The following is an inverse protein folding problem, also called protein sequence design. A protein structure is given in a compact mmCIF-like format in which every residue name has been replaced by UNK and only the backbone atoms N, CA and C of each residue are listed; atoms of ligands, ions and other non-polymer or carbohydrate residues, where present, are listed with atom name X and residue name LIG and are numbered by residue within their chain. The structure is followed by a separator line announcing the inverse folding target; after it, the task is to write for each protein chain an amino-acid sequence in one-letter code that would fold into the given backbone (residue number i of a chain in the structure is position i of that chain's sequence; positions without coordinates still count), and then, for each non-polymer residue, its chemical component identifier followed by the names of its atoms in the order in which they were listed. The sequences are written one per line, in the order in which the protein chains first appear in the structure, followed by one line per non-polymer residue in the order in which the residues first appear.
data_IF_594431206430
#
_entry.id   IF_594431206430
#
_cell.length_a   1.000
_cell.length_b   1.000
_cell.length_c   1.000
_cell.angle_alpha   90.00
_cell.angle_beta   90.00
_cell.angle_gamma   90.00
#
_symmetry.space_group_name_H-M   'P 1'
#
loop_
_entity.id
_entity.type
_entity.pdbx_description
1 polymer ?
#
# COMPACT_ATOMS: atom_id res chain seq x y z
N UNK A 1 -13.51 -12.58 -16.22
CA UNK A 1 -13.96 -13.34 -14.86
C UNK A 1 -13.43 -14.77 -15.08
N UNK A 2 -12.62 -14.60 -13.83
CA UNK A 2 -11.98 -16.47 -13.48
C UNK A 2 -11.63 -16.77 -11.94
N UNK A 3 -12.45 -18.11 -11.67
CA UNK A 3 -12.46 -18.51 -10.17
C UNK A 3 -13.86 -19.08 -10.03
N UNK A 4 -14.52 -18.53 -10.12
CA UNK A 4 -16.15 -19.46 -9.76
C UNK A 4 -16.44 -20.83 -10.27
N UNK A 5 -16.13 -20.99 -11.40
CA UNK A 5 -16.10 -22.56 -12.35
C UNK A 5 -15.64 -23.56 -11.45
N UNK A 6 -15.08 -23.46 -10.54
CA UNK A 6 -13.87 -24.35 -9.77
C UNK A 6 -13.98 -24.64 -8.10
N UNK A 7 -14.79 -23.68 -7.50
CA UNK A 7 -15.41 -23.60 -6.48
C UNK A 7 -15.99 -25.02 -6.24
N UNK A 8 -16.19 -25.60 -4.87
CA UNK A 8 -17.15 -26.28 -4.55
C UNK A 8 -18.84 -25.80 -4.81
N UNK A 9 -19.63 -26.82 -4.82
CA UNK A 9 -20.79 -26.17 -4.61
C UNK A 9 -21.03 -25.66 -2.89
N UNK A 10 -21.94 -24.49 -2.23
CA UNK A 10 -22.87 -23.53 -3.03
C UNK A 10 -21.97 -22.25 -3.89
N UNK A 11 -20.63 -22.58 -3.43
CA UNK A 11 -19.69 -21.41 -3.98
C UNK A 11 -19.28 -21.06 -5.30
N UNK A 12 -19.67 -22.09 -6.13
CA UNK A 12 -19.83 -22.28 -7.51
C UNK A 12 -20.68 -21.04 -8.50
N UNK A 13 -22.00 -20.86 -7.84
CA UNK A 13 -22.65 -19.82 -8.48
C UNK A 13 -21.84 -18.45 -8.01
N UNK A 14 -21.42 -17.83 -9.73
CA UNK A 14 -21.08 -16.52 -9.27
C UNK A 14 -22.33 -14.96 -9.46
N UNK A 15 -23.47 -15.54 -9.45
CA UNK A 15 -24.80 -14.37 -8.94
C UNK A 15 -24.77 -14.05 -7.65
N UNK A 16 -24.77 -15.10 -6.99
CA UNK A 16 -24.96 -15.73 -5.29
C UNK A 16 -23.72 -15.19 -4.87
N UNK A 17 -22.42 -15.65 -5.49
CA UNK A 17 -21.03 -15.49 -4.52
C UNK A 17 -20.10 -14.28 -5.33
N UNK A 18 -19.45 -14.05 -4.43
CA UNK A 18 -18.16 -12.89 -4.80
C UNK A 18 -16.94 -14.05 -4.37
N UNK A 19 -15.74 -13.66 -4.96
CA UNK A 19 -14.21 -13.85 -4.64
C UNK A 19 -13.77 -13.12 -4.02
N UNK A 20 -13.57 -12.71 -2.71
CA UNK A 20 -12.28 -11.28 -1.98
C UNK A 20 -10.61 -12.30 -1.94
N UNK A 21 -10.27 -12.11 -3.09
CA UNK A 21 -8.86 -11.90 -2.88
C UNK A 21 -8.19 -11.65 -1.29
N UNK A 22 -7.07 -12.24 -0.59
CA UNK A 22 -6.85 -11.31 0.41
C UNK A 22 -5.04 -11.73 1.06
N UNK A 23 -4.49 -10.90 1.75
CA UNK A 23 -3.28 -11.19 2.11
C UNK A 23 -3.47 -12.26 3.68
N UNK A 24 -2.96 -13.02 3.45
CA UNK A 24 -2.99 -13.75 4.72
C UNK A 24 -2.08 -15.22 5.08
N UNK A 25 -2.77 -16.06 5.92
CA UNK A 25 -1.66 -17.98 5.93
C UNK A 25 -2.66 -18.41 5.52
N UNK A 26 -2.19 -19.44 5.49
CA UNK A 26 -2.38 -20.55 4.71
C UNK A 26 -1.87 -21.71 5.10
N UNK A 27 -2.10 -22.74 5.91
CA UNK A 27 -1.72 -24.31 5.64
C UNK A 27 -1.57 -25.23 4.55
N UNK A 28 -0.38 -25.53 4.62
CA UNK A 28 -0.75 -26.79 3.47
C UNK A 28 -1.14 -28.00 4.08
N UNK A 29 -2.44 -28.73 3.52
CA UNK A 29 -3.00 -29.85 3.94
C UNK A 29 -2.61 -31.08 2.91
N UNK A 30 -2.73 -30.99 1.59
CA UNK A 30 -1.43 -31.84 0.89
C UNK A 30 -0.81 -31.39 -0.10
N UNK A 31 0.47 -31.80 -0.67
CA UNK A 31 1.04 -31.55 -1.44
C UNK A 31 1.72 -32.22 -2.59
N UNK A 32 2.04 -31.62 -3.72
CA UNK A 32 2.52 -33.14 -4.71
C UNK A 32 4.38 -32.78 -5.05
N UNK A 33 4.62 -32.00 -3.87
CA UNK A 33 5.98 -31.42 -4.21
C UNK A 33 6.93 -32.06 -2.75
N UNK A 34 8.14 -31.99 -3.13
CA UNK A 34 8.93 -33.06 -2.17
C UNK A 34 8.61 -32.30 -1.35
N UNK A 35 9.51 -31.01 -1.02
CA UNK A 35 9.79 -30.01 -0.45
C UNK A 35 8.50 -29.17 0.10
N UNK A 36 7.53 -30.24 0.40
CA UNK A 36 6.74 -29.20 1.07
C UNK A 36 5.66 -30.34 1.74
N UNK A 37 6.04 -30.20 3.28
CA UNK A 37 5.10 -31.16 3.99
C UNK A 37 4.05 -30.78 4.39
N UNK A 38 2.93 -31.12 4.75
CA UNK A 38 1.48 -31.04 5.11
C UNK A 38 1.74 -30.63 6.63
N UNK A 39 0.79 -29.48 6.77
CA UNK A 39 1.20 -28.30 7.99
C UNK A 39 2.26 -26.97 8.19
N UNK A 40 3.34 -27.29 6.58
CA UNK A 40 3.91 -26.06 6.49
C UNK A 40 2.44 -24.97 6.47
N UNK A 41 2.99 -23.97 7.10
CA UNK A 41 2.19 -22.79 6.99
C UNK A 41 3.26 -21.41 6.06
N UNK A 42 2.10 -21.07 5.08
CA UNK A 42 2.69 -19.87 3.95
C UNK A 42 1.91 -19.01 4.40
N UNK A 43 2.45 -17.70 4.23
CA UNK A 43 2.21 -16.02 4.13
C UNK A 43 1.89 -15.69 2.22
N UNK A 44 1.07 -14.67 2.43
CA UNK A 44 1.10 -14.53 1.08
C UNK A 44 -0.20 -14.03 0.50
N UNK A 45 -0.43 -13.70 -1.07
CA UNK A 45 -2.03 -13.32 -1.67
C UNK A 45 -2.61 -14.29 -2.00
N UNK A 46 -3.87 -14.71 -1.50
CA UNK A 46 -4.43 -16.08 -1.55
C UNK A 46 -5.78 -15.80 -2.66
N UNK A 47 -5.38 -16.22 -3.89
CA UNK A 47 -6.83 -16.84 -4.81
C UNK A 47 -7.30 -18.36 -4.10
N UNK A 48 -8.22 -18.24 -5.28
CA UNK A 48 -8.53 -20.04 -5.32
C UNK A 48 -7.28 -20.65 -5.87
N UNK A 49 -6.88 -21.80 -4.66
CA UNK A 49 -5.51 -22.00 -5.53
C UNK A 49 -4.58 -23.59 -6.20
N UNK A 50 -3.45 -23.36 -6.95
CA UNK A 50 -2.46 -24.76 -6.89
C UNK A 50 -0.93 -23.87 -6.61
N UNK A 51 -0.10 -24.97 -6.10
CA UNK A 51 1.18 -24.05 -5.01
C UNK A 51 2.03 -24.62 -5.43
N UNK A 52 3.72 -24.14 -5.56
CA UNK A 52 4.89 -24.13 -5.20
C UNK A 52 5.12 -23.25 -4.32
N UNK A 53 7.17 -23.50 -4.33
CA UNK A 53 7.64 -23.55 -3.21
C UNK A 53 8.05 -22.90 -1.79
N UNK A 54 9.35 -22.10 -1.10
CA UNK A 54 9.47 -21.90 0.25
C UNK A 54 9.44 -20.63 0.62
N UNK A 55 10.48 -19.94 -0.30
CA UNK A 55 10.32 -18.26 -0.88
C UNK A 55 9.27 -19.12 -1.92
N UNK A 56 8.51 -18.60 -2.95
CA UNK A 56 7.59 -19.14 -4.01
C UNK A 56 7.13 -18.05 -5.51
N UNK A 57 7.52 -18.13 -6.61
CA UNK A 57 6.59 -17.07 -7.19
C UNK A 57 6.00 -18.03 -8.04
N UNK A 58 4.41 -17.91 -7.85
CA UNK A 58 3.93 -18.52 -8.45
C UNK A 58 3.81 -18.27 -9.86
N UNK A 59 4.09 -19.81 -10.58
CA UNK A 59 4.43 -19.13 -12.16
C UNK A 59 3.20 -19.95 -13.25
N UNK A 60 2.10 -20.15 -12.96
CA UNK A 60 1.29 -20.95 -13.21
C UNK A 60 0.35 -20.23 -14.40
N UNK A 61 -0.10 -20.76 -15.83
CA UNK A 61 -0.72 -19.80 -16.65
C UNK A 61 -1.52 -18.82 -16.38
N UNK A 62 -2.57 -19.45 -15.47
CA UNK A 62 -3.78 -18.33 -14.74
C UNK A 62 -2.93 -17.35 -14.14
N UNK A 63 -1.59 -17.35 -13.46
CA UNK A 63 -1.40 -16.13 -12.30
C UNK A 63 -0.10 -15.10 -13.42
N UNK A 64 -0.20 -15.68 -14.24
CA UNK A 64 1.05 -14.61 -14.73
C UNK A 64 1.03 -13.39 -15.23
N UNK A 65 -0.77 -12.97 -15.38
CA UNK A 65 -1.26 -11.87 -15.85
C UNK A 65 -0.93 -10.92 -14.40
N UNK A 66 -0.75 -11.57 -13.49
CA UNK A 66 -0.96 -11.03 -12.36
C UNK A 66 0.76 -10.40 -11.73
N UNK A 67 1.07 -9.32 -11.21
CA UNK A 67 2.39 -9.12 -10.73
C UNK A 67 2.93 -9.31 -10.00
N UNK A 68 4.47 -9.73 -9.91
CA UNK A 68 5.27 -10.84 -9.53
C UNK A 68 4.96 -10.44 -7.71
N UNK A 69 4.49 -9.88 -6.58
CA UNK A 69 4.29 -9.28 -5.79
C UNK A 69 3.27 -10.14 -5.04
N UNK A 70 2.20 -10.32 -5.79
CA UNK A 70 0.74 -11.09 -5.72
C UNK A 70 1.53 -13.01 -6.11
N UNK A 71 2.24 -13.31 -6.37
CA UNK A 71 2.93 -14.38 -6.77
C UNK A 71 4.05 -15.00 -5.78
N UNK A 72 4.48 -13.97 -4.79
CA UNK A 72 5.34 -14.37 -3.56
C UNK A 72 4.67 -14.42 -2.40
N UNK A 73 5.03 -15.82 -2.06
CA UNK A 73 4.66 -16.47 -0.73
C UNK A 73 5.94 -16.85 -0.01
N UNK A 74 5.94 -16.49 1.40
CA UNK A 74 6.46 -17.15 2.29
C UNK A 74 6.60 -17.80 3.35
N UNK A 75 7.22 -19.20 3.78
CA UNK A 75 7.29 -19.96 4.95
C UNK A 75 7.04 -19.22 5.70
N UNK A 76 6.31 -19.34 6.51
CA UNK A 76 5.66 -19.15 8.43
C UNK A 76 5.75 -19.64 9.11
N UNK A 77 6.77 -19.20 10.33
CA UNK A 77 6.35 -20.29 11.34
C UNK A 77 5.10 -19.64 12.43
N UNK A 78 4.03 -20.36 12.74
CA UNK A 78 3.04 -19.82 13.14
C UNK A 78 3.26 -20.64 14.79
N UNK A 79 4.20 -21.63 14.68
CA UNK A 79 4.14 -22.15 16.24
C UNK A 79 5.23 -21.30 17.33
N UNK A 80 3.81 -21.36 18.70
CA UNK A 80 4.15 -20.57 19.86
C UNK A 80 3.86 -19.45 19.39
N UNK A 81 2.67 -18.75 18.48
CA UNK A 81 2.09 -17.57 18.37
C UNK A 81 0.54 -17.61 18.21
N UNK A 82 0.59 -16.48 19.06
CA UNK A 82 -1.04 -15.88 19.16
C UNK A 82 -1.98 -15.66 18.18
N UNK A 83 -2.98 -16.03 17.91
CA UNK A 83 -3.87 -15.35 17.17
C UNK A 83 -3.71 -13.64 16.76
N UNK A 84 -3.48 -13.09 17.45
CA UNK A 84 -2.88 -11.63 17.53
C UNK A 84 -1.99 -11.36 16.51
N UNK A 85 -1.16 -12.24 16.45
CA UNK A 85 0.65 -11.74 16.22
C UNK A 85 0.56 -12.64 15.04
N UNK A 86 -0.50 -13.48 14.90
CA UNK A 86 -0.77 -14.21 13.20
C UNK A 86 -1.34 -13.34 12.36
N UNK A 87 -2.66 -12.51 12.94
CA UNK A 87 -3.16 -11.89 12.51
C UNK A 87 -2.47 -10.55 12.06
N UNK A 88 -1.42 -9.98 12.60
CA UNK A 88 -1.15 -8.43 11.98
C UNK A 88 -0.10 -9.10 11.06
N UNK A 89 0.51 -10.10 10.54
CA UNK A 89 1.42 -10.66 9.69
C UNK A 89 0.48 -10.21 8.20
N UNK A 90 -0.81 -10.40 8.40
CA UNK A 90 -1.65 -10.13 7.01
C UNK A 90 -1.85 -8.99 6.80
N UNK A 91 -1.45 -7.84 7.42
CA UNK A 91 -1.35 -6.51 7.16
C UNK A 91 0.45 -6.06 6.77
N UNK A 92 1.28 -7.04 6.52
CA UNK A 92 3.01 -6.78 6.21
C UNK A 92 2.67 -6.15 5.26
N UNK A 93 2.54 -6.35 3.96
CA UNK A 93 2.12 -5.67 2.68
C UNK A 93 2.14 -4.36 2.63
N UNK A 94 0.71 -3.95 3.79
CA UNK A 94 0.90 -2.74 3.73
C UNK A 94 1.74 -1.68 4.42
N UNK A 95 2.72 -2.51 4.87
CA UNK A 95 3.81 -1.35 5.69
C UNK A 95 4.71 -1.82 4.95
N UNK A 96 5.07 -3.20 3.36
CA UNK A 96 6.28 -2.98 2.58
C UNK A 96 6.14 -1.78 1.97
N UNK A 97 4.57 -0.96 1.51
CA UNK A 97 4.91 -0.09 0.78
C UNK A 97 5.39 0.95 1.08
N UNK A 98 5.36 1.07 2.53
CA UNK A 98 5.56 2.43 3.51
C UNK A 98 7.48 2.32 3.01
N UNK A 99 8.05 1.07 3.18
CA UNK A 99 9.31 0.67 3.40
C UNK A 99 10.14 1.10 1.95
N UNK A 100 9.11 0.32 0.79
CA UNK A 100 9.68 0.82 -0.56
C UNK A 100 9.83 2.21 -0.66
N UNK A 101 8.74 3.31 -0.26
CA UNK A 101 8.56 4.65 -0.62
C UNK A 101 9.66 5.37 0.56
N UNK A 102 10.05 5.18 1.47
CA UNK A 102 10.85 5.71 2.45
C UNK A 102 12.83 5.64 1.51
N UNK A 103 12.71 4.28 1.68
CA UNK A 103 14.16 3.53 1.43
C UNK A 103 14.62 3.73 -0.18
N UNK A 104 13.29 3.87 -1.01
CA UNK A 104 14.00 3.35 -2.71
C UNK A 104 12.97 4.75 -3.31
N UNK A 105 11.84 5.24 -2.84
CA UNK A 105 11.57 6.03 -4.17
C UNK A 105 11.69 7.72 -3.49
N UNK A 106 12.18 8.11 -2.16
CA UNK A 106 12.31 8.79 -1.66
C UNK A 106 13.35 8.85 -0.37
N UNK A 107 14.48 8.09 -1.08
CA UNK A 107 15.35 7.67 -0.56
C UNK A 107 16.73 8.23 0.19
N UNK A 108 16.31 8.55 1.31
CA UNK A 108 17.37 8.91 2.18
C UNK A 108 18.85 8.82 2.31
N UNK A 109 19.58 7.56 2.10
CA UNK A 109 20.98 7.59 1.77
C UNK A 109 20.69 7.07 0.32
N UNK A 110 21.01 7.51 -0.92
CA UNK A 110 20.97 7.03 -2.33
C UNK A 110 22.08 5.92 -2.49
N UNK A 111 22.95 6.39 -1.66
CA UNK A 111 24.21 5.06 -1.69
C UNK A 111 24.33 3.80 -1.19
N UNK A 112 23.50 3.62 -0.49
CA UNK A 112 22.60 2.11 -0.10
C UNK A 112 21.53 1.57 -0.29
N UNK A 113 20.38 2.68 -0.52
CA UNK A 113 18.93 2.52 -1.25
C UNK A 113 19.30 3.40 -3.02
N UNK A 114 19.24 2.32 -3.95
CA UNK A 114 19.71 3.45 -5.06
C UNK A 114 18.02 3.63 -5.89
N UNK A 115 17.64 5.03 -6.08
CA UNK A 115 16.40 5.93 -6.00
C UNK A 115 15.94 5.38 -7.19
N UNK A 116 14.85 4.68 -6.97
CA UNK A 116 13.62 4.22 -7.83
C UNK A 116 12.33 4.84 -7.81
N UNK A 117 12.40 4.97 -9.42
CA UNK A 117 10.83 5.28 -10.37
C UNK A 117 9.53 5.10 -9.03
N UNK A 118 8.48 5.75 -8.68
CA UNK A 118 7.51 5.24 -8.25
C UNK A 118 6.88 4.12 -9.16
N UNK A 119 7.13 3.94 -10.61
CA UNK A 119 6.73 2.69 -11.30
C UNK A 119 7.63 1.94 -12.51
N UNK A 120 9.28 1.71 -12.17
CA UNK A 120 9.56 1.60 -12.71
C UNK A 120 9.41 0.87 -13.95
N UNK A 121 10.32 0.84 -15.42
CA UNK A 121 9.84 0.38 -16.78
C UNK A 121 8.39 0.74 -17.26
N UNK A 122 7.75 2.24 -16.59
CA UNK A 122 6.73 3.12 -17.88
C UNK A 122 7.24 3.77 -18.24
N UNK A 123 7.71 4.26 -19.34
CA UNK A 123 8.00 5.50 -19.97
C UNK A 123 7.38 6.99 -19.49
N UNK A 124 8.56 7.78 -20.00
CA UNK A 124 7.62 8.90 -19.14
C UNK A 124 7.83 9.91 -18.05
N UNK A 125 8.34 9.09 -17.50
CA UNK A 125 8.72 9.18 -15.60
C UNK A 125 9.68 9.25 -15.51
N UNK A 126 10.63 10.50 -16.06
CA UNK A 126 11.75 10.84 -15.18
C UNK A 126 12.14 10.58 -13.53
N UNK A 127 12.59 10.11 -12.47
CA UNK A 127 12.66 10.00 -11.63
C UNK A 127 14.02 10.37 -11.02
N UNK A 128 14.71 10.81 -10.42
CA UNK A 128 16.17 11.36 -10.29
C UNK A 128 16.05 11.45 -8.92
N UNK A 129 17.63 11.67 -8.23
CA UNK A 129 17.84 11.92 -6.89
C UNK A 129 17.35 13.51 -6.45
N UNK A 130 16.38 14.54 -7.50
CA UNK A 130 15.72 15.40 -7.44
C UNK A 130 14.50 15.67 -7.57
N UNK A 131 14.05 14.09 -7.60
CA UNK A 131 12.21 13.88 -7.73
C UNK A 131 12.41 13.18 -6.41
N UNK A 132 13.58 12.75 -5.91
CA UNK A 132 13.49 11.62 -4.96
C UNK A 132 13.53 12.45 -2.98
N UNK A 133 14.19 13.29 -3.15
CA UNK A 133 14.93 14.34 -2.51
C UNK A 133 13.87 15.26 -1.78
N UNK A 134 13.67 15.23 -0.45
CA UNK A 134 12.25 15.80 0.50
C UNK A 134 12.78 16.86 1.48
N UNK A 135 14.30 17.15 1.23
CA UNK A 135 14.83 18.16 2.20
C UNK A 135 13.93 19.79 2.19
N UNK A 136 13.46 20.10 1.06
CA UNK A 136 12.44 21.47 1.05
C UNK A 136 11.22 21.04 0.66
N UNK A 137 10.81 20.14 0.86
CA UNK A 137 9.54 19.59 0.38
C UNK A 137 8.32 19.65 1.38
N UNK A 138 7.10 19.64 1.48
CA UNK A 138 5.82 19.60 2.28
C UNK A 138 5.46 18.26 1.70
N UNK A 139 4.98 17.11 2.62
CA UNK A 139 4.28 15.97 1.68
C UNK A 139 3.08 16.00 2.30
N UNK A 140 2.02 15.83 0.95
CA UNK A 140 0.43 15.97 1.41
C UNK A 140 -0.07 14.13 1.40
N UNK A 141 -0.27 13.86 2.64
CA UNK A 141 -1.38 12.65 2.43
C UNK A 141 -2.62 12.68 2.57
N UNK A 142 -2.91 12.38 0.92
CA UNK A 142 -4.72 12.58 0.45
C UNK A 142 -4.80 10.83 0.93
N UNK A 143 -5.79 10.94 2.14
CA UNK A 143 -5.90 9.29 2.98
C UNK A 143 -7.26 9.01 3.83
N UNK A 144 -7.73 8.86 3.41
CA UNK A 144 -9.41 9.17 3.15
C UNK A 144 -9.89 7.77 4.28
N UNK A 145 -8.92 7.14 4.06
CA UNK A 145 -8.85 5.29 4.96
C UNK A 145 -7.83 4.48 4.44
N UNK A 146 -7.30 5.42 3.84
CA UNK A 146 -5.95 4.47 3.10
C UNK A 146 -4.90 3.74 4.33
N UNK A 147 -5.38 2.57 4.56
CA UNK A 147 -4.44 1.90 5.51
C UNK A 147 -2.56 1.92 5.41
N UNK A 148 -2.81 1.98 3.48
CA UNK A 148 -1.40 2.11 3.19
C UNK A 148 -0.43 3.85 3.35
N UNK A 149 -1.51 4.41 4.24
CA UNK A 149 -1.03 5.57 4.20
C UNK A 149 -0.51 5.79 5.66
N UNK A 150 -1.16 4.58 6.73
CA UNK A 150 0.03 4.63 7.82
C UNK A 150 1.14 4.09 7.79
N UNK A 151 1.57 3.52 6.24
CA UNK A 151 2.97 3.13 6.91
C UNK A 151 3.76 4.03 5.87
N UNK A 152 3.55 4.83 5.63
CA UNK A 152 4.17 6.54 5.33
C UNK A 152 4.44 7.72 6.26
N UNK A 153 4.87 7.44 6.93
CA UNK A 153 5.55 8.98 7.77
C UNK A 153 6.79 9.24 7.17
N UNK A 154 7.24 10.57 7.00
CA UNK A 154 8.15 11.25 6.47
C UNK A 154 8.52 12.44 7.20
N UNK A 155 9.97 12.93 7.16
CA UNK A 155 10.26 13.64 8.47
C UNK A 155 10.68 14.96 8.52
N UNK A 156 10.32 16.04 7.69
CA UNK A 156 10.34 17.15 7.22
C UNK A 156 8.61 18.00 7.71
N UNK A 157 7.27 17.35 7.10
CA UNK A 157 6.52 17.98 7.16
C UNK A 157 5.41 16.49 6.54
N UNK A 158 4.47 16.71 7.06
CA UNK A 158 3.09 15.24 6.91
C UNK A 158 1.82 16.35 7.35
N UNK A 159 1.31 16.80 5.89
CA UNK A 159 -0.33 17.04 6.11
C UNK A 159 -1.14 16.34 5.85
N UNK A 160 -2.15 15.69 6.56
CA UNK A 160 -2.75 14.63 6.60
C UNK A 160 -4.10 14.89 6.27
N UNK A 161 -5.21 14.38 4.80
CA UNK A 161 -6.51 14.75 4.90
C UNK A 161 -6.92 13.52 5.01
N UNK A 162 -7.66 13.10 6.12
CA UNK A 162 -8.05 12.29 6.56
C UNK A 162 -9.72 11.97 6.71
N UNK A 163 -10.33 11.33 7.15
CA UNK A 163 -11.96 11.30 7.52
C UNK A 163 -11.90 11.08 9.19
N UNK A 164 -10.58 10.46 9.86
CA UNK A 164 -10.66 10.67 11.65
C UNK A 164 -9.33 11.42 11.91
N UNK A 165 -9.40 12.77 11.73
CA UNK A 165 -8.53 13.83 12.42
C UNK A 165 -8.26 13.59 13.45
N UNK A 166 -8.88 13.02 14.80
CA UNK A 166 -8.89 13.38 16.47
C UNK A 166 -7.75 12.23 16.50
N UNK A 167 -7.67 10.91 15.88
CA UNK A 167 -6.74 10.14 16.67
C UNK A 167 -5.05 10.12 15.73
N UNK A 168 -5.05 11.76 15.24
CA UNK A 168 -3.88 11.19 14.45
C UNK A 168 -2.98 13.03 14.90
N UNK A 169 -3.45 13.71 15.33
CA UNK A 169 -3.37 15.25 15.61
C UNK A 169 -2.43 15.14 16.59
N UNK A 170 -2.35 14.13 17.70
CA UNK A 170 -1.32 13.62 18.45
C UNK A 170 -0.05 13.35 18.20
N UNK A 171 0.20 13.43 16.93
CA UNK A 171 1.48 13.03 16.47
C UNK A 171 2.21 13.85 15.92
N UNK A 172 1.55 14.90 16.10
CA UNK A 172 2.14 16.60 15.36
C UNK A 172 1.93 16.53 13.80
N UNK A 173 0.88 16.28 13.33
CA UNK A 173 0.12 15.82 11.65
C UNK A 173 -1.14 16.98 12.06
N UNK A 174 -1.30 17.79 10.80
CA UNK A 174 -2.16 18.89 10.76
C UNK A 174 -3.47 18.36 9.87
N UNK A 175 -4.37 18.58 10.40
CA UNK A 175 -5.63 18.44 9.90
C UNK A 175 -6.82 19.20 9.06
N UNK A 176 -6.64 19.26 7.75
CA UNK A 176 -6.82 20.01 6.83
C UNK A 176 -7.39 21.29 7.20
N UNK A 177 -8.28 21.87 8.27
CA UNK A 177 -8.81 23.37 8.82
C UNK A 177 -7.08 24.12 8.98
N UNK A 178 -7.05 24.97 8.26
CA UNK A 178 -6.06 25.90 8.18
C UNK A 178 -4.51 25.57 7.09
N UNK A 179 -4.80 24.70 6.97
CA UNK A 179 -3.83 24.36 5.65
C UNK A 179 -3.15 25.21 5.02
N UNK A 180 -3.71 25.95 4.33
CA UNK A 180 -3.40 26.88 3.46
C UNK A 180 -2.25 27.83 4.52
N UNK A 181 -2.37 28.52 5.75
CA UNK A 181 -1.16 29.16 6.31
C UNK A 181 -0.41 28.22 6.45
N UNK A 182 -1.09 27.03 7.06
CA UNK A 182 0.55 26.33 7.50
C UNK A 182 1.31 25.70 6.36
N UNK A 183 0.80 26.01 5.25
CA UNK A 183 1.67 25.23 3.94
C UNK A 183 2.40 26.33 3.42
N UNK A 184 1.72 27.95 3.70
CA UNK A 184 2.52 28.89 3.21
C UNK A 184 3.48 29.86 4.04
N UNK A 185 3.42 29.15 5.43
CA UNK A 185 4.63 29.50 6.72
C UNK A 185 5.61 28.63 5.92
N UNK A 186 5.46 27.79 5.82
CA UNK A 186 6.95 26.48 5.88
C UNK A 186 7.73 27.16 4.42
N UNK A 187 6.71 27.63 3.23
CA UNK A 187 7.12 28.30 1.80
C UNK A 187 8.26 27.45 1.15
N UNK A 188 7.63 25.67 1.09
CA UNK A 188 7.98 24.71 0.38
C UNK A 188 8.86 25.02 -0.92
N UNK A 189 9.82 24.56 -1.44
CA UNK A 189 10.58 24.50 -2.61
C UNK A 189 9.40 23.59 -3.39
N UNK A 190 9.52 22.63 -2.34
CA UNK A 190 8.65 21.10 -3.67
C UNK A 190 7.34 20.55 -2.87
N UNK A 191 6.20 20.70 -3.22
CA UNK A 191 5.10 20.02 -3.03
C UNK A 191 5.01 18.32 -3.24
N UNK A 192 4.71 17.53 -2.32
CA UNK A 192 4.83 16.08 -3.03
C UNK A 192 3.14 16.08 -2.39
N UNK A 193 2.17 15.75 -3.34
CA UNK A 193 1.01 14.87 -2.63
C UNK A 193 1.20 13.65 -3.19
N UNK A 194 0.59 12.51 -2.35
CA UNK A 194 0.68 11.38 -2.15
C UNK A 194 -0.64 10.99 -1.95
N UNK A 195 -1.52 10.24 -2.85
CA UNK A 195 -3.27 10.13 -2.87
C UNK A 195 -3.12 8.32 -2.32
N UNK A 196 -3.67 7.90 -1.68
CA UNK A 196 -4.26 6.50 -1.01
C UNK A 196 -5.38 6.17 -1.06
N UNK A 197 -6.07 6.69 -1.86
CA UNK A 197 -7.86 6.59 -2.27
C UNK A 197 -8.50 7.88 -1.56
N UNK A 198 -8.09 8.97 -1.65
CA UNK A 198 -8.71 10.58 -1.95
C UNK A 198 -10.14 10.24 -2.14
N UNK A 199 -11.05 11.37 -1.43
CA UNK A 199 -12.44 11.41 -1.76
C UNK A 199 -12.84 12.12 -2.81
N UNK A 200 -13.88 11.81 -4.06
CA UNK A 200 -14.37 12.80 -4.76
C UNK A 200 -13.95 15.01 -4.69
N UNK A 201 -13.61 15.35 -5.36
CA UNK A 201 -13.37 16.84 -4.57
C UNK A 201 -12.68 16.97 -4.22
N UNK A 202 -11.27 16.19 -3.68
CA UNK A 202 -10.07 16.53 -2.77
C UNK A 202 -9.12 17.35 -3.96
N UNK A 203 -8.49 16.73 -4.40
CA UNK A 203 -8.21 16.93 -5.71
C UNK A 203 -8.44 18.60 -6.43
N UNK A 204 -9.62 18.84 -6.64
CA UNK A 204 -9.82 20.22 -7.17
C UNK A 204 -9.93 21.15 -6.27
N UNK A 205 -9.90 20.71 -4.82
CA UNK A 205 -9.73 21.89 -3.48
C UNK A 205 -8.62 22.05 -2.97
N UNK A 206 -7.19 20.96 -3.36
CA UNK A 206 -6.12 21.42 -2.51
C UNK A 206 -5.31 22.17 -4.23
N UNK A 207 -5.63 21.49 -5.34
CA UNK A 207 -4.93 22.29 -6.65
C UNK A 207 -5.32 23.65 -6.60
N UNK A 208 -6.90 23.84 -6.40
CA UNK A 208 -7.72 24.94 -6.43
C UNK A 208 -7.28 26.10 -5.38
N UNK A 209 -6.36 25.20 -3.71
CA UNK A 209 -5.90 25.97 -3.23
C UNK A 209 -4.31 26.32 -3.50
N UNK A 210 -3.40 25.53 -4.09
CA UNK A 210 -2.35 25.74 -4.83
C UNK A 210 -1.82 26.86 -5.55
N UNK A 211 -2.88 26.89 -6.59
CA UNK A 211 -3.16 27.50 -7.65
C UNK A 211 -3.36 29.35 -7.45
N UNK A 212 -4.61 29.58 -6.52
CA UNK A 212 -4.77 30.63 -6.11
C UNK A 212 -3.36 31.45 -5.14
N UNK A 213 -2.86 30.54 -4.23
CA UNK A 213 -1.86 31.23 -3.35
C UNK A 213 -0.47 31.44 -4.40
N UNK A 214 0.42 32.48 -4.17
CA UNK A 214 1.03 32.90 -4.50
C UNK A 214 2.67 31.66 -4.13
N UNK A 215 2.53 31.35 -3.28
CA UNK A 215 3.89 31.12 -2.45
C UNK A 215 3.71 29.60 -2.80
N UNK A 216 2.83 28.91 -2.76
CA UNK A 216 2.48 27.71 -3.21
C UNK A 216 2.25 27.31 -4.99
N UNK A 217 1.95 28.63 -5.44
CA UNK A 217 2.10 27.97 -6.69
C UNK A 217 3.46 28.79 -7.30
N UNK A 218 4.40 29.04 -6.30
CA UNK A 218 5.85 28.76 -7.11
C UNK A 218 6.70 27.79 -6.84
N UNK A 219 5.89 26.34 -5.72
CA UNK A 219 6.60 25.14 -5.35
C UNK A 219 6.54 24.06 -6.69
N UNK A 220 7.54 23.41 -6.93
CA UNK A 220 7.59 22.14 -7.85
C UNK A 220 6.23 21.41 -7.34
N UNK A 221 5.32 20.91 -7.87
CA UNK A 221 4.58 19.99 -7.77
C UNK A 221 4.47 18.96 -7.72
N UNK A 222 4.48 17.65 -7.57
CA UNK A 222 5.00 15.91 -7.67
C UNK A 222 3.60 14.98 -6.95
N UNK A 223 2.74 14.51 -8.14
CA UNK A 223 1.74 14.17 -7.75
C UNK A 223 1.93 12.25 -7.88
N UNK A 224 1.82 11.36 -6.74
CA UNK A 224 1.97 10.30 -7.17
C UNK A 224 0.55 9.67 -6.63
N UNK A 225 0.46 9.03 -7.16
CA UNK A 225 -1.23 7.98 -7.33
C UNK A 225 -0.83 6.38 -6.24
N UNK A 226 -0.55 6.15 -5.34
CA UNK A 226 -1.08 4.85 -4.09
C UNK A 226 -2.01 3.90 -4.87
N UNK A 227 -2.88 4.79 -4.96
CA UNK A 227 -4.03 3.84 -4.58
C UNK A 227 -5.56 4.38 -5.33
N UNK A 228 -6.40 3.96 -5.45
CA UNK A 228 -7.87 4.40 -5.63
C UNK A 228 -9.23 4.67 -4.13
N UNK A 229 -9.92 5.42 -4.62
CA UNK A 229 -11.12 5.37 -3.75
C UNK A 229 -11.60 4.60 -3.25
N UNK A 230 -11.91 3.84 -2.27
CA UNK A 230 -13.05 2.43 -2.18
C UNK A 230 -14.19 2.61 -2.49
N UNK A 231 -14.58 2.53 -3.76
CA UNK A 231 -16.01 2.47 -4.14
C UNK A 231 -16.23 1.32 -5.48
N UNK A 232 -17.80 1.33 -5.71
CA UNK A 232 -17.71 0.44 -6.57
C UNK A 232 -17.89 1.56 -8.02
N UNK A 233 -17.00 1.19 -8.76
CA UNK A 233 -17.08 2.13 -10.27
C UNK A 233 -17.54 1.48 -11.68
N UNK A 234 -18.68 2.30 -11.86
CA UNK A 234 -18.57 2.06 -13.67
C UNK A 234 -17.57 2.13 -14.21
N UNK A 235 -17.92 1.71 -15.53
CA UNK A 235 -16.65 1.59 -16.27
C UNK A 235 -15.99 3.19 -16.73
N UNK A 236 -17.51 4.26 -16.90
CA UNK A 236 -17.31 5.43 -17.25
C UNK A 236 -16.68 6.54 -16.03
N UNK A 237 -16.72 6.07 -14.79
CA UNK A 237 -16.28 6.86 -13.78
C UNK A 237 -14.32 6.01 -13.80
N UNK A 238 -14.56 4.96 -14.05
CA UNK A 238 -13.17 4.74 -13.72
C UNK A 238 -12.40 4.74 -15.22
N UNK A 239 -12.70 5.06 -16.62
CA UNK A 239 -11.99 5.87 -17.56
C UNK A 239 -12.10 7.34 -17.46
N UNK A 240 -13.12 7.98 -16.58
CA UNK A 240 -12.84 9.44 -16.16
C UNK A 240 -11.89 9.66 -15.00
N UNK A 241 -11.31 8.71 -13.84
CA UNK A 241 -10.88 8.50 -13.13
C UNK A 241 -8.77 9.10 -13.55
N UNK A 242 -9.17 7.63 -14.89
CA UNK A 242 -7.65 7.74 -15.97
C UNK A 242 -7.61 8.74 -16.11
N UNK A 243 -8.36 9.61 -17.05
CA UNK A 243 -7.99 10.52 -17.89
C UNK A 243 -7.62 11.54 -16.88
N UNK A 244 -8.20 11.58 -15.64
CA UNK A 244 -7.85 12.88 -14.70
C UNK A 244 -6.33 12.89 -14.13
N UNK A 245 -6.43 11.25 -13.69
CA UNK A 245 -4.83 11.28 -13.13
C UNK A 245 -3.68 11.91 -14.24
N UNK A 246 -4.22 11.36 -15.58
CA UNK A 246 -3.07 12.03 -16.46
C UNK A 246 -3.44 13.32 -16.95
N UNK A 247 -4.36 13.68 -16.70
CA UNK A 247 -3.97 15.77 -16.94
C UNK A 247 -3.34 15.93 -15.18
N UNK A 248 -3.37 15.86 -14.44
CA UNK A 248 -2.68 15.93 -13.20
C UNK A 248 -1.32 15.74 -13.37
N UNK A 249 -0.67 14.91 -14.05
CA UNK A 249 0.93 14.36 -14.30
C UNK A 249 1.10 13.38 -13.44
N UNK A 250 -0.08 12.93 -12.62
CA UNK A 250 -0.10 12.05 -11.90
C UNK A 250 1.19 10.84 -11.70
N UNK A 251 2.02 9.89 -11.43
CA UNK A 251 2.60 9.71 -11.44
C UNK A 251 2.08 8.11 -10.70
N UNK A 252 1.82 7.24 -10.92
CA UNK A 252 1.21 5.87 -10.26
C UNK A 252 2.58 5.06 -9.35
N UNK A 253 2.24 4.84 -8.29
CA UNK A 253 3.14 4.20 -7.68
C UNK A 253 2.55 2.63 -7.54
N UNK A 254 3.47 1.91 -7.59
CA UNK A 254 3.38 0.44 -7.61
C UNK A 254 4.44 -0.21 -6.91
N UNK A 255 3.93 -1.19 -5.84
CA UNK A 255 5.57 -2.06 -5.00
C UNK A 255 5.76 -3.03 -5.83
N UNK A 256 5.16 -3.63 -6.48
CA UNK A 256 5.66 -4.65 -7.12
C UNK A 256 6.67 -4.54 -8.32
N UNK A 257 6.45 -3.49 -9.25
CA UNK A 257 7.51 -2.68 -9.83
C UNK A 257 9.07 -2.49 -9.42
N UNK A 258 8.79 -1.46 -8.62
CA UNK A 258 9.78 -1.13 -7.54
C UNK A 258 10.50 -2.33 -7.09
N UNK A 259 10.07 -3.49 -6.29
CA UNK A 259 10.61 -4.29 -5.77
C UNK A 259 11.41 -5.49 -6.58
N UNK A 260 10.65 -5.60 -7.62
CA UNK A 260 11.20 -6.34 -9.06
C UNK A 260 13.08 -5.48 -9.56
N UNK A 261 12.66 -4.06 -9.88
CA UNK A 261 13.84 -3.48 -10.41
C UNK A 261 14.85 -3.28 -9.06
N UNK A 262 14.47 -3.51 -7.23
CA UNK A 262 14.85 -3.73 -6.69
C UNK A 262 15.87 -4.59 -6.59
N UNK A 263 15.17 -6.05 -6.58
CA UNK A 263 16.00 -7.20 -6.56
C UNK A 263 16.82 -7.19 -7.84
N UNK A 264 16.77 -6.39 -8.72
CA UNK A 264 17.27 -6.66 -10.06
C UNK A 264 19.06 -5.87 -9.65
N UNK A 265 19.10 -5.42 -8.77
CA UNK A 265 20.64 -4.76 -8.42
C UNK A 265 21.09 -4.54 -7.05
N UNK A 266 20.52 -4.88 -5.69
CA UNK A 266 20.48 -5.63 -4.72
C UNK A 266 20.14 -6.99 -5.03
N UNK A 267 21.29 -7.38 -3.94
CA UNK A 267 21.00 -8.89 -3.20
C UNK A 267 19.76 -9.44 -2.88
N UNK A 268 19.02 -10.04 -3.09
CA UNK A 268 17.67 -10.45 -2.72
C UNK A 268 18.04 -10.76 -1.63
N UNK A 269 18.64 -11.88 -0.92
CA UNK A 269 18.54 -11.91 0.79
C UNK A 269 18.67 -10.59 1.43
N UNK A 270 19.98 -10.05 1.24
CA UNK A 270 19.38 -8.80 2.04
C UNK A 270 18.45 -8.14 1.74
N UNK A 271 17.52 -7.70 0.68
CA UNK A 271 16.22 -6.90 0.85
C UNK A 271 15.21 -7.46 1.36
N UNK A 272 15.25 -8.75 1.33
CA UNK A 272 14.39 -9.78 2.42
C UNK A 272 14.40 -9.46 3.70
N UNK A 273 15.37 -9.61 4.36
CA UNK A 273 16.09 -9.65 5.35
C UNK A 273 15.96 -8.01 6.27
N UNK A 274 16.18 -6.78 5.47
CA UNK A 274 15.76 -5.36 5.82
C UNK A 274 14.22 -5.39 6.12
N UNK A 275 13.75 -5.96 4.82
CA UNK A 275 12.41 -5.72 5.30
C UNK A 275 11.62 -6.61 6.35
N UNK A 276 11.93 -7.63 6.47
CA UNK A 276 11.48 -8.24 7.87
C UNK A 276 11.78 -7.51 9.10
N UNK A 277 12.67 -7.05 9.21
CA UNK A 277 13.93 -6.33 10.49
C UNK A 277 12.59 -4.75 10.56
N UNK A 278 12.48 -4.23 9.39
CA UNK A 278 11.82 -3.36 9.47
C UNK A 278 9.93 -3.34 9.83
N UNK A 279 9.84 -4.70 9.19
CA UNK A 279 8.41 -5.25 9.48
C UNK A 279 8.28 -5.52 11.36
N UNK A 280 9.48 -6.18 11.73
CA UNK A 280 9.24 -6.51 12.84
C UNK A 280 9.55 -4.95 13.85
N UNK A 281 10.41 -3.78 13.35
CA UNK A 281 10.38 -2.37 14.30
C UNK A 281 9.22 -2.15 14.26
N UNK A 282 8.40 -2.26 13.21
CA UNK A 282 7.13 -1.35 13.20
C UNK A 282 5.85 -2.08 13.83
N UNK A 283 6.08 -3.54 14.00
CA UNK A 283 4.40 -4.18 14.63
C UNK A 283 5.46 -4.07 16.05
N UNK A 284 6.53 -4.08 16.63
CA UNK A 284 6.78 -4.10 18.26
C UNK A 284 6.27 -2.26 18.61
N UNK A 285 6.33 -1.29 17.66
CA UNK A 285 6.44 -0.04 17.78
C UNK A 285 4.87 0.42 17.00
N UNK A 286 4.14 -0.24 16.92
CA UNK A 286 2.56 0.27 15.97
C UNK A 286 1.77 0.96 16.49
N UNK A 287 1.81 1.10 17.87
CA UNK A 287 1.07 1.82 18.90
C UNK A 287 1.82 3.77 18.72
N UNK A 288 2.59 3.74 18.26
CA UNK A 288 3.31 5.15 17.90
C UNK A 288 2.67 5.46 16.65
N UNK A 289 3.07 4.58 15.37
CA UNK A 289 2.79 4.81 13.96
C UNK A 289 1.21 4.54 13.32
N UNK A 290 0.74 4.02 14.45
CA UNK A 290 -1.02 3.39 13.75
C UNK A 290 -2.01 3.20 15.25
N UNK A 291 -1.77 4.28 16.24
CA UNK A 291 -2.55 3.78 17.24
C UNK A 291 -3.84 3.84 17.39
N UNK A 292 -4.32 4.25 16.56
CA UNK A 292 -5.93 3.90 15.36
C UNK A 292 -6.16 2.63 14.63
N UNK A 293 -5.23 1.44 14.89
CA UNK A 293 -5.64 0.68 13.46
C UNK A 293 -5.82 -0.52 14.58
N UNK A 294 -7.53 -1.21 14.28
CA UNK A 294 -7.70 -2.23 14.95
C UNK A 294 -7.73 -3.02 13.88
N UNK A 295 -7.50 -4.35 14.81
CA UNK A 295 -8.16 -5.87 13.51
C UNK A 295 -9.55 -6.27 14.08
N UNK A 296 -10.02 -6.29 13.48
CA UNK A 296 -11.38 -6.55 13.39
C UNK A 296 -12.26 -8.08 12.63
N UNK A 297 -13.38 -9.07 13.33
CA UNK A 297 -13.35 -10.03 12.59
C UNK A 297 -14.61 -9.73 11.42
N UNK A 298 -14.90 -10.60 10.32
CA UNK A 298 -15.42 -10.58 9.63
C UNK A 298 -16.70 -10.11 9.76
N UNK A 299 -17.51 -10.51 11.07
CA UNK A 299 -19.02 -10.04 11.18
C UNK A 299 -19.51 -8.61 10.82
N UNK A 300 -18.37 -7.62 11.02
CA UNK A 300 -18.59 -6.09 10.95
C UNK A 300 -18.57 -5.82 9.70
N UNK A 301 -18.28 -6.41 8.99
CA UNK A 301 -18.26 -6.25 7.08
C UNK A 301 -19.44 -6.79 6.46
N UNK A 302 -20.17 -7.93 7.11
CA UNK A 302 -21.22 -8.37 6.57
C UNK A 302 -22.25 -7.24 6.99
N UNK A 303 -22.13 -6.69 7.82
CA UNK A 303 -22.85 -5.70 8.63
C UNK A 303 -22.87 -3.93 7.96
N UNK A 304 -21.86 -3.97 7.34
CA UNK A 304 -21.27 -2.50 6.96
C UNK A 304 -20.95 -2.01 7.54
N UNK A 305 -20.06 -2.28 9.04
CA UNK A 305 -19.82 -1.49 10.24
C UNK A 305 -18.71 -1.10 9.87
N UNK A 306 -17.69 -2.13 9.70
CA UNK A 306 -15.96 -1.27 9.22
C UNK A 306 -15.60 -0.32 9.17
N UNK A 307 -14.90 0.47 10.19
CA UNK A 307 -14.79 1.82 10.09
C UNK A 307 -13.15 1.81 9.18
N UNK A 308 -12.74 3.66 8.39
CA UNK A 308 -11.45 3.73 8.47
C UNK A 308 -10.59 3.27 8.61
N UNK A 309 -10.13 2.86 10.33
CA UNK A 309 -9.29 2.51 11.00
C UNK A 309 -9.29 1.31 11.45
N UNK A 310 -10.02 0.42 10.98
CA UNK A 310 -10.62 -0.95 11.02
C UNK A 310 -9.75 -2.13 9.95
N UNK A 311 -9.20 -2.74 10.42
CA UNK A 311 -8.54 -3.53 9.17
C UNK A 311 -9.07 -5.07 9.41
N UNK A 312 -9.83 -5.57 8.71
CA UNK A 312 -10.38 -6.63 8.88
C UNK A 312 -9.31 -8.23 8.96
N UNK A 313 -9.59 -9.12 9.52
CA UNK A 313 -8.87 -10.35 9.68
C UNK A 313 -9.60 -11.69 10.41
N UNK A 314 -9.62 -12.43 9.44
CA UNK A 314 -10.50 -13.57 9.70
C UNK A 314 -9.84 -15.19 9.42
N UNK A 315 -10.02 -15.83 9.95
CA UNK A 315 -9.44 -17.87 9.69
C UNK A 315 -10.92 -18.22 9.47
N UNK A 316 -10.71 -19.08 7.89
CA UNK A 316 -11.63 -19.55 7.48
C UNK A 316 -10.71 -21.49 8.12
#
# INVERSE_FOLDING_TARGET
MLGLRRTPAPYNDPSAWGIVPGWGLATITASTLPNRTPGTTLWGYWPPLVPHHTHFIETSPHRQSLMSLYNRYIVFDIKDRDLDSQAWESVRVILSAGYLFSEYVFAYDPATHPVTAPFPGRPGVEWTAAEADLFNAVVISLAASGKTARSVAVPLGLLQVTSVPGVIGDAGMMVWRGAEEWLVERKPEKLVVVDFGGRDGVHQNLFGLIQRNEVLRGSKLVVLGVGFQQKVYTMEEALAGQNAMQQLGMIQFNMSPILDAVLGVRDPVKVFEELDERWKHWLANRKLFAPDLRLRGWDLLAQSEVKPDEVLVYRV
#
